data_IF_473392414714
#
_entry.id   IF_473392414714
#
_cell.length_a   1.000
_cell.length_b   1.000
_cell.length_c   1.000
_cell.angle_alpha   90.00
_cell.angle_beta   90.00
_cell.angle_gamma   90.00
#
_symmetry.space_group_name_H-M   'P 1'
#
loop_
_entity.id
_entity.type
_entity.pdbx_description
1 polymer ?
#
# COMPACT_ATOMS: atom_id res chain seq x y z
N UNK A 1 -12.76 -27.75 11.52
CA UNK A 1 -12.90 -26.20 10.72
C UNK A 1 -11.48 -26.16 10.35
N UNK A 2 -11.08 -25.64 9.50
CA UNK A 2 -10.13 -25.11 8.92
C UNK A 2 -9.29 -24.00 10.01
N UNK A 3 -8.65 -23.94 10.78
CA UNK A 3 -8.35 -22.62 10.65
C UNK A 3 -7.52 -21.70 9.51
N UNK A 4 -7.94 -20.53 9.43
CA UNK A 4 -7.42 -19.56 8.07
C UNK A 4 -5.89 -19.62 8.11
N UNK A 5 -5.91 -20.05 7.04
CA UNK A 5 -3.96 -20.18 7.47
C UNK A 5 -3.35 -18.93 7.41
N UNK A 6 -2.60 -18.88 8.25
CA UNK A 6 -1.81 -17.02 8.49
C UNK A 6 -1.28 -16.72 7.13
N UNK A 7 -1.32 -15.37 7.17
CA UNK A 7 -0.50 -14.80 6.48
C UNK A 7 0.94 -15.05 5.68
N UNK A 8 1.82 -15.73 6.47
CA UNK A 8 2.93 -16.17 5.83
C UNK A 8 2.68 -17.58 4.98
N UNK A 9 1.80 -18.40 5.57
CA UNK A 9 0.86 -19.47 4.89
C UNK A 9 0.48 -18.93 3.92
N UNK A 10 -0.50 -18.14 3.32
CA UNK A 10 -1.17 -17.66 2.50
C UNK A 10 -0.37 -17.11 1.01
N UNK A 11 0.94 -16.28 1.71
CA UNK A 11 1.79 -16.02 0.91
C UNK A 11 2.50 -16.91 0.03
N UNK A 12 3.08 -18.32 0.84
CA UNK A 12 3.54 -19.13 0.44
C UNK A 12 2.77 -20.07 -0.62
N UNK A 13 1.32 -20.26 -0.14
CA UNK A 13 0.65 -21.05 -1.28
C UNK A 13 0.29 -20.49 -2.62
N UNK A 14 -0.19 -18.44 -2.18
CA UNK A 14 -1.14 -18.28 -3.66
C UNK A 14 -0.43 -16.65 -3.91
N UNK A 15 0.94 -16.44 -2.82
CA UNK A 15 1.46 -15.20 -3.48
C UNK A 15 0.46 -13.55 -2.99
N UNK A 16 -0.43 -13.76 -2.18
CA UNK A 16 -1.45 -12.79 -1.88
C UNK A 16 -1.78 -13.13 -0.50
N UNK A 17 -2.48 -12.38 0.25
CA UNK A 17 -3.31 -12.72 1.54
C UNK A 17 -4.36 -11.03 1.64
N UNK A 18 -5.59 -11.71 2.10
CA UNK A 18 -6.35 -10.95 2.77
C UNK A 18 -6.04 -10.78 3.71
N UNK A 19 -5.97 -9.51 4.51
CA UNK A 19 -6.33 -9.59 6.19
C UNK A 19 -7.01 -9.09 6.91
N UNK A 20 -8.06 -9.22 7.16
CA UNK A 20 -9.01 -8.69 8.13
C UNK A 20 -8.77 -7.50 8.80
N UNK A 21 -9.30 -6.76 9.42
CA UNK A 21 -9.15 -5.60 10.02
C UNK A 21 -8.91 -5.62 11.53
N UNK A 22 -9.71 -7.02 11.94
CA UNK A 22 -9.46 -7.52 13.28
C UNK A 22 -7.95 -7.87 13.63
N UNK A 23 -7.70 -8.81 12.72
CA UNK A 23 -6.25 -9.30 12.58
C UNK A 23 -5.29 -8.77 12.60
N UNK A 24 -5.23 -7.85 11.32
CA UNK A 24 -4.53 -6.75 10.97
C UNK A 24 -4.08 -6.01 11.99
N UNK A 25 -5.04 -5.47 12.79
CA UNK A 25 -5.50 -4.33 13.97
C UNK A 25 -4.52 -5.37 15.01
N UNK A 26 -4.69 -6.73 15.46
CA UNK A 26 -3.72 -7.44 16.64
C UNK A 26 -2.51 -7.60 16.10
N UNK A 27 -2.10 -8.33 14.46
CA UNK A 27 -0.41 -8.09 14.81
C UNK A 27 0.25 -7.15 14.26
N UNK A 28 -0.61 -5.83 13.95
CA UNK A 28 0.58 -4.74 14.06
C UNK A 28 0.49 -3.95 15.96
N UNK A 29 -0.54 -4.21 16.44
CA UNK A 29 -0.49 -4.06 17.94
C UNK A 29 0.87 -5.21 18.77
N UNK A 30 0.70 -6.24 18.41
CA UNK A 30 1.71 -7.04 18.80
C UNK A 30 3.35 -6.57 18.31
N UNK A 31 3.42 -5.92 17.50
CA UNK A 31 4.78 -5.04 17.35
C UNK A 31 5.10 -3.56 18.34
N UNK A 32 4.05 -2.90 18.60
CA UNK A 32 3.97 -2.11 19.53
C UNK A 32 2.51 -1.08 20.03
N UNK A 33 2.33 -0.64 20.54
CA UNK A 33 1.27 0.55 21.00
C UNK A 33 0.67 1.61 19.49
N UNK A 34 -0.10 1.51 19.09
CA UNK A 34 -0.68 2.06 18.26
C UNK A 34 -0.84 3.64 18.74
N UNK A 35 -0.18 3.80 19.56
CA UNK A 35 -0.86 5.60 20.76
C UNK A 35 -0.90 6.41 19.58
N UNK A 36 -0.70 7.13 18.33
CA UNK A 36 -0.47 7.63 17.47
C UNK A 36 -1.65 7.45 16.29
N UNK A 37 -2.43 6.42 16.66
CA UNK A 37 -3.04 6.26 15.38
C UNK A 37 -3.51 7.18 14.70
N UNK A 38 -4.67 8.49 15.43
CA UNK A 38 -5.52 9.36 15.17
C UNK A 38 -4.92 10.20 14.46
N UNK A 39 -3.91 10.22 14.98
CA UNK A 39 -2.45 11.23 14.35
C UNK A 39 -1.82 10.17 12.84
N UNK A 40 -1.63 9.60 12.95
CA UNK A 40 -1.58 8.42 11.94
C UNK A 40 -3.19 8.68 10.64
N UNK A 41 -4.15 8.62 10.87
CA UNK A 41 -5.07 8.72 10.19
C UNK A 41 -4.75 9.82 9.56
N UNK A 42 -5.34 11.01 10.53
CA UNK A 42 -5.30 12.26 10.43
C UNK A 42 -4.41 13.06 9.38
N UNK A 43 -2.82 12.81 9.23
CA UNK A 43 -1.88 13.17 8.51
C UNK A 43 -2.47 13.00 6.39
N UNK A 44 -3.45 11.69 6.14
CA UNK A 44 -3.74 12.42 5.07
C UNK A 44 -4.82 12.99 4.53
N UNK A 45 -4.98 14.31 5.62
CA UNK A 45 -5.92 15.48 5.23
C UNK A 45 -4.93 16.25 4.62
N UNK A 46 -3.50 15.91 5.07
CA UNK A 46 -2.75 17.14 4.17
C UNK A 46 -1.56 16.57 3.60
N UNK A 47 -2.21 15.80 1.94
CA UNK A 47 -1.23 15.36 1.03
C UNK A 47 -1.39 16.26 -0.13
N UNK A 48 -0.11 16.38 -0.34
CA UNK A 48 -0.18 17.05 -1.93
C UNK A 48 -0.44 16.23 -3.12
N UNK A 49 -0.85 17.42 -4.42
CA UNK A 49 -1.34 16.76 -5.40
C UNK A 49 -0.46 16.00 -6.41
N UNK A 50 -0.88 14.67 -6.71
CA UNK A 50 0.42 13.89 -7.59
C UNK A 50 0.31 14.48 -8.95
N UNK A 51 1.43 15.40 -9.04
CA UNK A 51 1.77 16.23 -10.40
C UNK A 51 2.28 15.52 -11.72
N UNK A 52 2.24 14.03 -11.39
CA UNK A 52 2.82 12.88 -12.35
C UNK A 52 1.99 12.13 -12.94
N UNK A 53 0.63 12.10 -12.99
CA UNK A 53 -0.06 11.45 -13.22
C UNK A 53 -0.57 11.77 -14.67
N UNK A 54 0.16 10.86 -15.44
CA UNK A 54 0.38 10.86 -16.98
C UNK A 54 -1.28 10.88 -17.78
N UNK A 55 -2.18 11.00 -17.14
CA UNK A 55 -3.53 10.62 -18.01
C UNK A 55 -3.91 11.93 -17.61
N UNK A 56 -3.28 12.49 -17.10
CA UNK A 56 -3.93 14.05 -16.54
C UNK A 56 -4.59 14.39 -15.14
N UNK A 57 -5.25 13.16 -14.43
CA UNK A 57 -5.91 13.17 -13.52
C UNK A 57 -5.79 13.73 -12.31
N UNK A 58 -6.68 14.62 -11.62
CA UNK A 58 -6.12 14.92 -10.37
C UNK A 58 -6.98 14.52 -9.20
N UNK A 59 -7.16 13.66 -9.29
CA UNK A 59 -7.98 12.57 -8.07
C UNK A 59 -6.87 11.87 -7.41
N UNK A 60 -5.71 12.03 -7.45
CA UNK A 60 -4.57 11.38 -6.50
C UNK A 60 -3.61 12.35 -5.77
N UNK A 61 -3.66 12.46 -4.76
CA UNK A 61 -3.01 13.37 -3.72
C UNK A 61 -2.06 11.93 -2.93
N UNK A 62 -0.47 12.16 -2.93
CA UNK A 62 0.35 11.76 -1.73
C UNK A 62 1.34 12.47 -1.40
N UNK A 63 2.44 11.34 -0.61
CA UNK A 63 3.24 11.44 0.11
C UNK A 63 4.07 10.62 0.51
N UNK A 64 5.91 10.24 0.23
CA UNK A 64 6.20 9.54 -0.09
C UNK A 64 7.80 9.61 1.24
N UNK A 65 8.19 8.18 1.53
CA UNK A 65 9.19 8.00 2.30
C UNK A 65 9.95 6.85 2.18
N UNK A 66 11.26 6.71 2.42
CA UNK A 66 12.32 5.40 1.91
C UNK A 66 12.79 5.32 3.54
N UNK A 67 13.02 3.92 3.77
CA UNK A 67 13.42 3.55 4.75
C UNK A 67 14.75 2.28 4.75
N UNK A 68 15.27 2.23 5.22
CA UNK A 68 15.69 0.93 5.43
C UNK A 68 15.81 0.15 6.47
N UNK A 69 15.06 -1.24 6.03
CA UNK A 69 15.24 -1.82 7.28
C UNK A 69 15.95 -3.50 7.30
N UNK A 70 16.00 -3.97 8.58
CA UNK A 70 17.17 -4.88 8.92
C UNK A 70 17.50 -5.33 9.92
N UNK A 71 18.62 -6.17 10.46
CA UNK A 71 18.93 -6.18 11.83
C UNK A 71 19.28 -5.10 12.47
N UNK A 72 19.74 -4.21 11.93
CA UNK A 72 20.26 -2.95 12.49
C UNK A 72 18.93 -2.29 12.99
N UNK A 73 17.46 -2.62 12.64
CA UNK A 73 16.30 -2.26 13.16
C UNK A 73 15.92 -1.43 11.79
N UNK A 74 15.02 -0.10 11.81
CA UNK A 74 14.27 0.54 11.01
C UNK A 74 14.57 2.02 11.25
N UNK A 75 15.73 2.41 10.42
CA UNK A 75 16.04 3.72 9.69
C UNK A 75 15.62 4.01 8.72
N UNK A 76 15.42 5.66 8.59
CA UNK A 76 14.51 6.72 7.68
C UNK A 76 15.65 6.88 6.66
N UNK A 77 15.32 6.83 5.68
CA UNK A 77 16.74 7.31 4.84
C UNK A 77 16.43 8.84 4.26
N UNK A 78 17.40 9.85 3.82
CA UNK A 78 17.16 10.70 3.10
C UNK A 78 16.49 10.67 2.41
N UNK A 79 15.43 11.96 1.62
CA UNK A 79 14.65 12.06 0.72
C UNK A 79 15.00 11.52 -0.79
N UNK A 80 14.79 10.82 -1.42
CA UNK A 80 14.82 10.08 -2.68
C UNK A 80 13.97 10.16 -3.33
N UNK A 81 13.79 10.35 -4.76
CA UNK A 81 13.11 10.30 -5.86
C UNK A 81 12.61 8.69 -5.75
N UNK A 82 11.51 8.16 -6.24
CA UNK A 82 10.09 7.01 -6.85
C UNK A 82 10.90 6.82 -8.12
N UNK A 83 11.41 5.59 -8.33
CA UNK A 83 11.36 5.19 -9.38
C UNK A 83 10.74 4.17 -10.06
N UNK A 84 10.15 3.26 -11.45
CA UNK A 84 9.77 2.49 -11.46
C UNK A 84 9.99 2.27 -13.34
N UNK A 85 10.41 0.99 -13.54
CA UNK A 85 11.09 0.93 -14.94
C UNK A 85 9.22 0.83 -15.77
N UNK A 86 9.43 1.19 -17.32
CA UNK A 86 8.11 1.22 -17.74
C UNK A 86 7.59 -0.40 -18.06
N UNK A 87 8.38 -1.28 -17.46
CA UNK A 87 8.36 -3.15 -17.52
C UNK A 87 7.46 -2.74 -16.73
N UNK A 88 7.16 -1.88 -15.25
CA UNK A 88 6.23 -2.57 -14.28
C UNK A 88 5.05 -1.24 -14.03
N UNK A 89 5.57 -0.01 -14.69
CA UNK A 89 4.55 1.03 -14.68
C UNK A 89 4.89 1.73 -16.38
N UNK A 90 3.71 1.30 -17.13
CA UNK A 90 3.82 1.31 -18.04
C UNK A 90 2.98 3.56 -18.14
N UNK A 91 2.18 3.54 -17.06
CA UNK A 91 1.67 4.53 -17.10
C UNK A 91 2.98 6.15 -17.21
N UNK A 92 3.54 5.93 -15.72
CA UNK A 92 4.52 6.51 -15.17
C UNK A 92 5.78 6.24 -14.83
N UNK A 93 6.07 5.33 -15.41
CA UNK A 93 7.35 4.76 -15.52
C UNK A 93 8.74 5.49 -16.63
N UNK A 94 9.82 5.05 -16.05
CA UNK A 94 10.90 5.50 -16.85
C UNK A 94 11.50 7.08 -16.43
N UNK A 95 10.85 7.39 -15.22
CA UNK A 95 10.86 8.80 -14.68
C UNK A 95 11.33 8.82 -13.14
N UNK A 96 12.09 9.93 -12.94
CA UNK A 96 12.50 10.27 -11.45
C UNK A 96 10.88 11.13 -10.60
N UNK A 97 10.35 10.39 -9.99
CA UNK A 97 9.41 11.40 -9.76
C UNK A 97 9.68 11.80 -8.02
N UNK A 98 9.70 12.86 -7.36
CA UNK A 98 10.16 13.42 -6.26
C UNK A 98 8.68 14.13 -5.68
N UNK A 99 7.73 12.93 -4.96
CA UNK A 99 6.52 13.64 -4.51
C UNK A 99 6.89 14.25 -2.65
N UNK A 100 6.28 14.58 -2.43
CA UNK A 100 6.07 15.41 -0.54
C UNK A 100 6.45 14.49 0.12
N UNK A 101 7.77 14.92 1.20
CA UNK A 101 7.82 13.66 1.83
C UNK A 101 6.74 13.40 3.43
N UNK A 102 6.89 12.01 3.72
CA UNK A 102 5.74 11.56 4.88
C UNK A 102 6.28 12.55 5.87
N UNK A 103 5.28 13.45 6.15
CA UNK A 103 5.61 14.25 7.77
C UNK A 103 6.44 13.49 8.78
N UNK A 104 7.33 14.00 9.47
CA UNK A 104 8.51 13.17 10.38
C UNK A 104 7.88 12.75 11.32
N UNK A 105 7.03 13.81 12.30
CA UNK A 105 5.75 12.70 13.83
C UNK A 105 5.53 11.85 12.65
N UNK A 106 4.86 11.71 11.89
CA UNK A 106 4.27 10.69 10.68
C UNK A 106 5.68 9.27 10.17
N UNK A 107 6.08 9.50 10.24
CA UNK A 107 7.47 8.63 9.83
C UNK A 107 8.00 8.01 10.95
N UNK A 108 8.56 8.81 11.88
CA UNK A 108 8.55 8.25 13.04
C UNK A 108 7.99 7.70 14.12
N UNK A 109 6.50 7.91 14.33
CA UNK A 109 5.56 7.79 15.06
C UNK A 109 5.53 5.85 15.11
N UNK A 110 4.57 5.75 16.32
CA UNK A 110 4.25 4.41 16.74
C UNK A 110 4.01 3.46 15.68
N UNK A 111 2.69 4.13 14.94
CA UNK A 111 2.06 3.25 13.97
C UNK A 111 2.78 3.15 13.06
N UNK A 112 3.60 4.11 12.35
CA UNK A 112 4.57 3.63 11.14
C UNK A 112 5.24 2.77 11.73
N UNK A 113 6.08 2.55 12.76
CA UNK A 113 7.38 1.73 13.42
C UNK A 113 6.65 0.38 13.38
N UNK A 114 5.16 -0.10 13.99
CA UNK A 114 4.82 -0.96 14.14
C UNK A 114 4.33 -2.05 12.51
N UNK A 115 3.73 -0.93 11.81
CA UNK A 115 3.64 -1.58 10.19
C UNK A 115 5.11 -1.89 9.89
N UNK A 116 5.37 -1.23 9.73
CA UNK A 116 7.12 -1.23 9.58
C UNK A 116 8.03 -2.64 10.03
N UNK A 117 7.67 -2.98 11.41
CA UNK A 117 7.99 -4.22 12.08
C UNK A 117 7.52 -5.05 11.49
N UNK A 118 5.91 -5.06 11.75
CA UNK A 118 5.07 -6.38 11.20
C UNK A 118 6.24 -6.87 9.67
N UNK A 119 5.49 -6.31 8.77
CA UNK A 119 6.39 -6.46 7.20
C UNK A 119 7.85 -6.95 7.89
N UNK A 120 8.34 -6.39 8.11
CA UNK A 120 9.36 -6.92 8.51
C UNK A 120 9.80 -8.22 8.88
N UNK A 121 9.31 -8.91 9.87
CA UNK A 121 9.02 -9.93 10.83
C UNK A 121 8.39 -11.10 9.64
N UNK A 122 7.45 -10.77 9.40
CA UNK A 122 6.55 -11.23 8.27
C UNK A 122 7.37 -11.89 6.72
N UNK A 123 8.22 -10.90 5.75
CA UNK A 123 8.80 -10.79 4.69
C UNK A 123 9.78 -11.28 5.00
N UNK A 124 10.50 -11.00 6.25
CA UNK A 124 11.78 -12.29 6.44
C UNK A 124 11.85 -13.22 6.47
N UNK A 125 10.43 -13.55 7.00
CA UNK A 125 10.50 -15.31 7.36
C UNK A 125 10.16 -15.80 6.07
N UNK A 126 9.62 -14.91 4.75
CA UNK A 126 9.28 -15.73 3.45
C UNK A 126 10.50 -15.75 3.04
N UNK A 127 11.65 -14.37 2.75
CA UNK A 127 12.87 -14.35 2.48
C UNK A 127 13.65 -13.56 3.01
N UNK A 128 14.87 -14.74 3.79
CA UNK A 128 15.85 -13.85 4.45
C UNK A 128 16.90 -12.88 3.39
N UNK A 129 16.48 -11.30 4.27
CA UNK A 129 17.55 -10.59 3.51
C UNK A 129 18.20 -9.85 4.64
N UNK A 130 19.98 -9.73 4.98
CA UNK A 130 20.47 -8.77 5.91
C UNK A 130 19.76 -7.43 5.55
N UNK A 131 19.36 -6.87 4.43
CA UNK A 131 18.92 -5.63 4.28
C UNK A 131 17.96 -5.32 3.54
N UNK A 132 16.89 -4.51 3.59
CA UNK A 132 15.43 -4.08 2.85
C UNK A 132 15.24 -2.84 2.40
N UNK A 133 15.87 -2.41 1.03
CA UNK A 133 14.83 -0.83 0.77
C UNK A 133 13.45 -0.97 0.76
N UNK A 134 12.76 0.04 1.43
CA UNK A 134 11.50 -0.09 2.12
C UNK A 134 10.80 1.68 1.09
N UNK A 135 9.92 1.71 0.56
CA UNK A 135 9.20 2.94 0.13
C UNK A 135 7.99 2.44 0.45
N UNK A 136 7.24 3.70 1.25
CA UNK A 136 6.01 4.08 1.87
C UNK A 136 5.27 5.24 0.70
N UNK A 137 3.98 4.78 0.78
CA UNK A 137 3.82 5.85 0.21
C UNK A 137 2.05 5.65 0.65
N UNK A 138 1.94 7.46 0.86
CA UNK A 138 0.56 7.93 1.84
C UNK A 138 -0.40 8.16 0.19
N UNK A 139 -1.41 7.08 0.36
CA UNK A 139 -2.31 7.71 -0.99
C UNK A 139 -3.53 8.07 -0.71
N UNK A 140 -4.36 9.33 -0.86
CA UNK A 140 -5.46 9.65 -1.28
C UNK A 140 -6.08 9.48 -2.69
N UNK A 141 -6.90 8.63 -2.70
CA UNK A 141 -7.81 8.78 -4.33
C UNK A 141 -9.10 8.93 -3.94
N UNK A 142 -9.48 10.46 -4.44
CA UNK A 142 -10.60 10.88 -4.53
C UNK A 142 -11.76 11.10 -5.61
N UNK A 143 -13.31 10.48 -5.35
CA UNK A 143 -14.04 10.48 -6.07
C UNK A 143 -15.00 11.71 -6.06
N UNK A 144 -15.58 12.00 -7.19
CA UNK A 144 -16.14 13.50 -7.21
C UNK A 144 -17.68 13.10 -8.16
N UNK A 145 -18.62 13.93 -8.59
CA UNK A 145 -19.45 13.70 -9.44
C UNK A 145 -18.93 13.68 -10.72
N UNK A 146 -19.12 12.63 -11.53
CA UNK A 146 -18.53 12.32 -13.15
C UNK A 146 -16.99 12.59 -12.96
N UNK A 147 -16.15 12.15 -12.23
CA UNK A 147 -14.69 11.97 -12.00
C UNK A 147 -14.50 10.90 -10.96
N UNK A 148 -14.52 10.12 -11.64
CA UNK A 148 -13.88 8.84 -10.69
C UNK A 148 -12.52 8.32 -10.30
N UNK A 149 -11.80 8.02 -8.92
CA UNK A 149 -10.86 8.29 -9.04
C UNK A 149 -10.17 6.49 -9.11
N UNK A 150 -9.25 6.71 -9.60
CA UNK A 150 -8.26 5.43 -10.09
C UNK A 150 -7.49 4.96 -9.06
N UNK A 151 -7.71 4.09 -8.41
CA UNK A 151 -6.42 3.79 -7.31
C UNK A 151 -5.00 3.37 -8.44
N UNK A 152 -5.47 2.42 -9.12
CA UNK A 152 -4.44 1.57 -10.17
C UNK A 152 -5.14 2.28 -12.08
N UNK A 153 -4.83 3.52 -12.01
CA UNK A 153 -4.93 3.92 -13.56
C UNK A 153 -4.18 2.96 -14.74
N UNK A 154 -2.92 2.53 -14.70
CA UNK A 154 -2.13 1.41 -15.36
C UNK A 154 -2.99 0.35 -15.47
N UNK A 155 -4.04 -0.12 -14.76
CA UNK A 155 -4.14 -1.54 -14.74
C UNK A 155 -3.65 -2.59 -13.48
N UNK A 156 -4.04 -3.71 -14.15
CA UNK A 156 -3.44 -4.35 -13.48
C UNK A 156 -1.80 -4.42 -13.72
N UNK A 157 -0.69 -4.58 -12.64
CA UNK A 157 0.60 -4.43 -12.36
C UNK A 157 1.10 -5.30 -11.48
N UNK A 158 2.48 -4.77 -11.66
CA UNK A 158 3.33 -5.06 -10.81
C UNK A 158 3.88 -4.06 -10.22
N UNK A 159 4.64 -4.16 -9.23
CA UNK A 159 5.95 -2.72 -7.93
C UNK A 159 6.98 -3.11 -8.59
N UNK A 160 7.48 -4.33 -8.91
CA UNK A 160 9.16 -4.21 -9.10
C UNK A 160 9.84 -4.16 -7.98
N UNK A 161 9.13 -5.38 -7.35
CA UNK A 161 10.03 -5.47 -5.79
C UNK A 161 9.52 -6.69 -5.18
N UNK A 162 9.84 -7.22 -4.43
CA UNK A 162 9.52 -8.41 -3.51
C UNK A 162 8.14 -8.43 -2.94
N UNK A 163 7.81 -7.95 -1.99
CA UNK A 163 6.85 -7.97 -1.21
C UNK A 163 5.75 -6.62 -1.14
N UNK A 164 4.74 -6.49 -1.09
CA UNK A 164 3.63 -5.10 -1.01
C UNK A 164 2.76 -5.42 0.40
N UNK A 165 2.85 -4.40 1.11
CA UNK A 165 1.59 -4.30 1.86
C UNK A 165 0.81 -2.89 1.28
N UNK A 166 -0.54 -3.15 1.37
CA UNK A 166 -1.78 -2.05 1.16
C UNK A 166 -2.97 -2.35 2.33
N UNK A 167 -2.30 -1.21 3.30
CA UNK A 167 -3.28 -1.25 4.20
C UNK A 167 -4.37 -0.24 4.14
N UNK A 168 -5.88 -0.27 3.90
CA UNK A 168 -6.61 0.36 4.11
C UNK A 168 -6.16 1.46 5.55
N UNK A 169 -6.56 2.49 5.06
CA UNK A 169 -6.57 3.98 6.19
C UNK A 169 -8.07 4.25 7.24
N UNK A 170 -8.51 5.07 5.85
CA UNK A 170 -9.93 5.18 5.79
C UNK A 170 -10.65 5.18 4.45
N UNK A 171 -11.66 4.63 4.24
CA UNK A 171 -13.01 4.94 3.48
C UNK A 171 -13.93 5.78 3.78
N UNK A 172 -14.33 6.36 2.33
CA UNK A 172 -15.56 7.67 2.82
C UNK A 172 -16.70 7.68 1.69
N UNK A 173 -17.11 7.59 1.86
CA UNK A 173 -18.45 8.10 0.33
C UNK A 173 -18.49 7.51 -0.33
N UNK A 174 -17.52 6.03 -0.84
CA UNK A 174 -17.52 5.60 -2.04
C UNK A 174 -18.09 4.16 -2.04
N UNK A 175 -18.24 3.68 -3.72
CA UNK A 175 -18.95 2.33 -3.99
C UNK A 175 -17.44 1.37 -4.45
N UNK A 176 -17.15 0.61 -4.87
CA UNK A 176 -16.25 -0.33 -5.32
C UNK A 176 -14.58 -0.02 -4.90
N UNK A 177 -13.93 0.04 -5.91
CA UNK A 177 -12.53 -0.09 -5.52
C UNK A 177 -12.01 -1.81 -4.65
N UNK A 178 -12.58 -2.76 -5.44
CA UNK A 178 -11.94 -4.14 -5.54
C UNK A 178 -10.92 -4.26 -5.98
N UNK A 179 -10.29 -4.90 -5.45
CA UNK A 179 -8.53 -5.53 -5.53
C UNK A 179 -9.24 -6.58 -6.14
N UNK A 180 -8.09 -6.96 -7.68
CA UNK A 180 -8.15 -8.14 -8.21
C UNK A 180 -7.01 -8.64 -8.15
N UNK A 181 -6.65 -9.85 -8.20
CA UNK A 181 -5.13 -10.76 -8.16
C UNK A 181 -5.46 -11.50 -9.05
N UNK A 182 -4.20 -11.65 -9.88
CA UNK A 182 -4.03 -12.62 -11.23
C UNK A 182 -2.61 -12.98 -10.80
N UNK A 183 -2.52 -14.20 -11.60
CA UNK A 183 -1.24 -15.07 -11.96
C UNK A 183 -0.68 -14.02 -13.03
N UNK A 184 0.77 -14.96 -13.02
CA UNK A 184 1.13 -13.57 -14.16
C UNK A 184 0.72 -14.40 -15.56
N UNK A 185 0.58 -15.20 -15.94
CA UNK A 185 -0.30 -15.75 -16.97
C UNK A 185 -1.87 -15.15 -17.41
N UNK A 186 -2.06 -14.60 -16.90
CA UNK A 186 -3.43 -13.63 -16.33
C UNK A 186 -4.43 -13.79 -16.06
N UNK A 187 -4.40 -15.62 -15.52
CA UNK A 187 -5.36 -16.02 -14.71
C UNK A 187 -5.55 -15.77 -13.73
N UNK A 188 -7.47 -15.29 -13.25
CA UNK A 188 -7.74 -14.32 -11.86
C UNK A 188 -7.46 -16.21 -10.86
N UNK A 189 -7.24 -15.23 -9.43
CA UNK A 189 -6.84 -16.33 -8.77
C UNK A 189 -7.77 -16.04 -7.53
N UNK A 190 -8.02 -14.42 -7.26
CA UNK A 190 -8.85 -14.12 -6.34
C UNK A 190 -9.37 -12.54 -6.42
N UNK A 191 -10.34 -11.86 -5.68
CA UNK A 191 -10.83 -10.65 -5.58
C UNK A 191 -11.44 -10.42 -4.19
N UNK A 192 -11.13 -9.19 -3.89
CA UNK A 192 -11.67 -8.56 -2.62
C UNK A 192 -11.46 -7.79 -2.28
N UNK A 193 -12.60 -6.97 -1.65
CA UNK A 193 -12.51 -5.22 -1.28
C UNK A 193 -12.36 -4.87 0.09
N UNK A 194 -11.18 -4.27 0.57
CA UNK A 194 -10.46 -3.13 1.68
C UNK A 194 -11.56 -2.25 2.06
N UNK A 195 -12.23 -2.40 2.98
CA UNK A 195 -14.10 -2.14 3.57
C UNK A 195 -13.74 -1.41 5.05
N UNK A 196 -13.15 -1.89 5.62
CA UNK A 196 -12.89 -1.76 7.20
C UNK A 196 -11.65 -1.13 7.33
N UNK A 197 -11.16 -0.36 8.04
CA UNK A 197 -9.53 0.37 8.56
C UNK A 197 -8.95 -0.57 8.96
N UNK A 198 -7.76 -0.89 8.74
CA UNK A 198 -6.44 -1.71 8.88
C UNK A 198 -7.04 -3.25 7.85
N UNK A 199 -8.61 -3.04 7.07
CA UNK A 199 -7.91 -3.67 6.10
C UNK A 199 -7.12 -4.29 5.94
N UNK A 200 -6.46 -5.08 4.68
CA UNK A 200 -5.15 -5.30 4.35
C UNK A 200 -4.59 -6.16 3.08
N UNK A 201 -4.03 -5.91 2.26
CA UNK A 201 -3.61 -6.68 0.95
C UNK A 201 -2.40 -7.09 1.77
N UNK A 202 -1.75 -8.21 1.42
CA UNK A 202 -0.40 -8.45 1.33
C UNK A 202 -0.17 -9.33 -0.15
N UNK A 203 0.86 -9.21 -0.83
CA UNK A 203 1.23 -9.45 -2.21
C UNK A 203 2.88 -9.54 -2.23
N UNK A 204 3.05 -11.08 -2.65
CA UNK A 204 3.89 -11.30 -3.36
C UNK A 204 4.39 -10.95 -4.66
N UNK A 205 5.03 -9.60 -4.37
CA UNK A 205 5.33 -8.97 -6.15
C UNK A 205 5.48 -10.22 -7.11
N UNK A 206 6.81 -10.64 -7.17
CA UNK A 206 7.15 -11.94 -7.77
C UNK A 206 6.69 -12.70 -8.24
N UNK A 207 5.42 -13.09 -8.32
CA UNK A 207 3.79 -14.01 -8.20
C UNK A 207 2.83 -14.15 -8.66
N UNK A 208 2.65 -12.70 -8.50
CA UNK A 208 1.01 -12.55 -8.85
C UNK A 208 1.08 -11.17 -9.35
N UNK A 209 0.13 -10.44 -10.08
CA UNK A 209 -0.16 -9.10 -10.62
C UNK A 209 -0.88 -8.61 -10.03
N UNK A 210 -1.57 -7.45 -9.52
CA UNK A 210 -2.75 -6.80 -8.82
C UNK A 210 -3.18 -5.15 -9.52
N UNK A 211 -4.73 -5.44 -9.21
CA UNK A 211 -4.98 -4.02 -9.33
C UNK A 211 -6.27 -4.07 -8.83
N UNK A 212 -6.79 -2.41 -8.74
CA UNK A 212 -7.83 -2.07 -8.05
C UNK A 212 -8.79 -1.31 -9.06
N UNK A 213 -10.22 -1.74 -8.87
CA UNK A 213 -10.91 -1.11 -10.16
C UNK A 213 -11.38 0.67 -9.31
N UNK A 214 -11.35 0.91 -10.45
CA UNK A 214 -12.16 2.79 -9.88
C UNK A 214 -13.45 2.75 -8.71
N UNK A 215 -13.23 3.98 -8.19
CA UNK A 215 -13.67 4.35 -7.11
C UNK A 215 -14.75 5.30 -7.27
N UNK A 216 -15.91 5.17 -6.82
CA UNK A 216 -17.21 6.35 -7.43
C UNK A 216 -17.93 6.83 -5.85
N UNK A 217 -18.03 7.65 -5.62
CA UNK A 217 -19.36 8.00 -4.71
C UNK A 217 -20.26 7.89 -4.88
N UNK A 218 -20.55 7.39 -3.27
CA UNK A 218 -21.58 6.26 -3.16
C UNK A 218 -23.08 7.23 -3.31
N UNK A 219 -22.80 8.73 -2.43
CA UNK A 219 -23.91 9.84 -2.70
C UNK A 219 -22.49 11.02 -3.66
N UNK A 220 -23.25 11.12 -5.02
CA UNK A 220 -23.19 11.63 -5.70
C UNK A 220 -23.06 13.25 -5.32
N UNK A 221 -23.78 13.82 -3.86
CA UNK A 221 -23.79 15.15 -3.68
C UNK A 221 -22.49 15.18 -2.89
N UNK A 222 -22.06 14.58 -2.30
CA UNK A 222 -20.83 14.74 -1.58
C UNK A 222 -19.30 13.91 -1.81
N UNK A 223 -17.96 14.34 -2.14
CA UNK A 223 -16.95 13.92 -2.60
C UNK A 223 -16.99 12.45 -1.53
N UNK A 224 -16.10 11.30 -2.07
CA UNK A 224 -15.53 10.64 -1.65
C UNK A 224 -14.18 10.33 -1.77
N UNK A 225 -13.58 9.38 -0.66
CA UNK A 225 -11.97 9.04 -0.94
C UNK A 225 -11.61 8.05 -0.16
N UNK A 226 -10.70 7.33 -1.17
CA UNK A 226 -10.27 5.95 -0.47
C UNK A 226 -7.97 6.42 -0.21
N UNK A 227 -8.30 5.89 1.51
CA UNK A 227 -7.41 6.16 2.02
C UNK A 227 -5.99 4.94 2.47
N UNK A 228 -5.31 4.78 1.22
CA UNK A 228 -4.10 3.76 1.83
C UNK A 228 -2.89 3.97 2.07
N UNK A 229 -2.37 3.50 2.78
CA UNK A 229 -0.64 3.21 3.04
C UNK A 229 -0.10 1.75 2.16
N UNK A 230 0.70 2.08 0.93
CA UNK A 230 1.17 1.15 0.44
C UNK A 230 2.21 1.19 0.76
N UNK A 231 3.17 0.28 1.33
CA UNK A 231 4.51 -0.30 1.92
C UNK A 231 5.26 -1.50 0.82
N UNK A 232 6.48 -0.83 0.36
CA UNK A 232 7.06 -1.45 -0.66
C UNK A 232 7.68 -2.37 0.04
N UNK A 233 8.88 -3.68 -0.37
CA UNK A 233 9.88 -4.06 0.57
C UNK A 233 10.32 -4.78 -0.60
N UNK A 234 11.80 -4.38 -1.15
CA UNK A 234 12.82 -5.05 -2.19
C UNK A 234 14.11 -5.15 -1.06
N UNK A 235 14.67 -6.74 -1.61
CA UNK A 235 15.73 -7.26 -1.01
C UNK A 235 16.88 -6.21 -1.43
N UNK A 236 18.01 -5.79 -0.85
CA UNK A 236 19.34 -5.34 -1.34
C UNK A 236 20.48 -6.60 -0.95
N UNK A 237 20.86 -6.78 -2.22
CA UNK A 237 21.75 -7.93 -1.94
C UNK A 237 22.35 -8.24 -3.23
#
# INVERSE_FOLDING_TARGET
MNNPASPAEALRAEGFAFVPAPEMRAALEAEGPLGDWDAFVASWNDLGLDTYMADGGRYRKRRHAVFAVGEAGIERQPRQPHYQSRDYNALNGGIERWFDPVLPEIAEGATMRAVLGFCHRLFGGLKPSPRWKVEVHQFRIEARRGEAGQPTPEGMHRDGVDYVLVLLVRRTNIQSGETSIHALDGRTLGSFTLTHPCDAALVDDGRVMHGVTAVEPQDPAQPGARDVLVVTFKAEG
#
